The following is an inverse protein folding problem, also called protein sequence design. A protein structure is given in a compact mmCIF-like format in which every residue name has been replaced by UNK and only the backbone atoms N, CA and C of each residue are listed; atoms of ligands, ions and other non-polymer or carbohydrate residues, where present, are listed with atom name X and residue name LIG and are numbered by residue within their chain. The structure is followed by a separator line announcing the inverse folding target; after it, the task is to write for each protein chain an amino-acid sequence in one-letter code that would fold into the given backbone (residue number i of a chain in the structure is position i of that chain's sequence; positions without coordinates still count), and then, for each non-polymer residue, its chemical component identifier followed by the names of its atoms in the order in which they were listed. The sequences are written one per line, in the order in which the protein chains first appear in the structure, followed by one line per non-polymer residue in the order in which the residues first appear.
data_IF_068936499860
#
_entry.id   IF_068936499860
#
_cell.length_a   1.000
_cell.length_b   1.000
_cell.length_c   1.000
_cell.angle_alpha   90.00
_cell.angle_beta   90.00
_cell.angle_gamma   90.00
#
_symmetry.space_group_name_H-M   'P 1'
#
loop_
_entity.id
_entity.type
_entity.pdbx_description
1 polymer ?
#
# COMPACT_ATOMS: atom_id res chain seq x y z
N UNK A 1 -18.48 17.95 4.03
CA UNK A 1 -17.44 16.16 3.92
C UNK A 1 -18.22 15.63 2.74
N UNK A 2 -17.70 15.74 1.26
CA UNK A 2 -18.36 15.29 0.41
C UNK A 2 -17.88 13.86 -0.21
N UNK A 3 -18.23 12.86 0.37
CA UNK A 3 -17.74 11.86 0.21
C UNK A 3 -17.45 11.61 -1.71
N UNK A 4 -16.65 11.04 -2.11
CA UNK A 4 -15.77 11.41 -3.51
C UNK A 4 -16.15 9.51 -3.48
N UNK A 5 -16.72 8.84 -4.10
CA UNK A 5 -16.58 7.46 -4.54
C UNK A 5 -15.71 7.33 -5.96
N UNK A 6 -14.57 6.55 -5.44
CA UNK A 6 -13.69 6.41 -6.81
C UNK A 6 -14.70 5.17 -7.52
N UNK A 7 -14.94 5.63 -8.40
CA UNK A 7 -15.82 4.84 -9.76
C UNK A 7 -14.56 4.18 -10.72
N UNK A 8 -14.46 2.67 -10.50
CA UNK A 8 -13.40 2.16 -11.21
C UNK A 8 -14.55 2.11 -12.44
N UNK A 9 -14.50 2.59 -13.52
CA UNK A 9 -15.14 1.92 -15.00
C UNK A 9 -14.37 0.91 -15.87
N UNK A 10 -14.09 0.15 -16.03
CA UNK A 10 -13.72 -0.70 -16.90
C UNK A 10 -14.82 -0.99 -18.33
N UNK A 11 -13.91 -0.56 -19.09
CA UNK A 11 -14.37 -0.71 -20.37
C UNK A 11 -13.20 -1.39 -21.26
N UNK A 12 -13.97 -2.85 -21.34
CA UNK A 12 -13.09 -3.81 -22.08
C UNK A 12 -13.44 -3.62 -23.33
N UNK A 13 -12.82 -2.85 -24.22
CA UNK A 13 -13.24 -2.61 -25.95
C UNK A 13 -11.73 -2.55 -26.63
N UNK A 14 -11.25 -3.36 -27.43
CA UNK A 14 -9.99 -3.18 -27.77
C UNK A 14 -10.33 -2.09 -29.05
N UNK A 15 -9.71 -1.04 -28.28
CA UNK A 15 -9.62 0.22 -29.39
C UNK A 15 -8.36 1.15 -28.16
N UNK A 16 -7.81 2.08 -28.84
CA UNK A 16 -6.39 2.75 -28.15
C UNK A 16 -7.19 4.13 -27.92
N UNK A 17 -7.98 3.48 -27.22
CA UNK A 17 -8.70 5.25 -26.11
C UNK A 17 -7.78 5.30 -24.68
N UNK A 18 -7.60 6.72 -24.54
CA UNK A 18 -6.90 7.12 -23.60
C UNK A 18 -7.91 6.71 -22.26
N UNK A 19 -8.12 5.60 -21.19
CA UNK A 19 -8.85 5.23 -20.40
C UNK A 19 -9.04 6.59 -19.33
N UNK A 20 -8.38 7.43 -19.68
CA UNK A 20 -8.48 8.61 -18.51
C UNK A 20 -9.44 10.05 -19.67
N UNK A 21 -9.68 9.86 -20.73
CA UNK A 21 -10.54 10.52 -21.59
C UNK A 21 -11.17 10.99 -20.48
N UNK A 22 -12.27 10.35 -19.93
CA UNK A 22 -13.55 11.01 -19.28
C UNK A 22 -13.15 11.38 -18.12
N UNK A 23 -12.45 11.50 -17.26
CA UNK A 23 -11.84 11.72 -16.11
C UNK A 23 -11.60 13.16 -15.97
N UNK A 24 -12.23 13.84 -15.12
CA UNK A 24 -11.49 15.17 -14.71
C UNK A 24 -11.15 14.82 -13.48
N UNK A 25 -9.61 15.73 -13.90
CA UNK A 25 -8.63 15.67 -12.44
C UNK A 25 -7.63 14.82 -12.76
N UNK A 26 -6.35 14.21 -11.36
CA UNK A 26 -5.74 13.59 -12.03
C UNK A 26 -5.85 12.04 -12.40
N UNK A 27 -5.54 11.10 -13.26
CA UNK A 27 -5.89 9.80 -13.30
C UNK A 27 -4.32 9.25 -13.53
N UNK A 28 -4.74 8.12 -13.31
CA UNK A 28 -3.82 7.02 -13.57
C UNK A 28 -4.43 6.31 -14.61
N UNK A 29 -3.57 5.95 -15.78
CA UNK A 29 -4.11 4.88 -17.03
C UNK A 29 -3.45 3.68 -16.24
N UNK A 30 -4.27 2.46 -15.95
CA UNK A 30 -3.26 1.53 -15.15
C UNK A 30 -3.15 0.44 -16.21
N UNK A 31 -2.33 0.04 -16.45
CA UNK A 31 -2.14 -1.55 -17.60
C UNK A 31 -1.91 -2.16 -16.34
N UNK A 32 -2.38 -3.85 -16.44
CA UNK A 32 -2.15 -4.54 -16.00
C UNK A 32 -1.97 -5.83 -17.08
N UNK A 33 -0.37 -6.61 -16.91
CA UNK A 33 -0.05 -7.56 -17.84
C UNK A 33 0.49 -9.05 -16.77
N UNK A 34 0.80 -9.83 -17.62
CA UNK A 34 2.18 -11.11 -17.23
C UNK A 34 2.57 -11.99 -17.63
N UNK A 35 3.05 -12.46 -17.55
CA UNK A 35 3.85 -13.23 -18.77
C UNK A 35 3.35 -14.38 -17.98
N UNK A 36 3.13 -15.25 -17.15
CA UNK A 36 2.67 -16.08 -16.57
C UNK A 36 1.22 -16.38 -16.36
N UNK A 37 0.51 -15.22 -15.82
CA UNK A 37 -0.75 -15.44 -15.68
C UNK A 37 -1.73 -15.07 -16.98
N UNK A 38 -2.53 -16.35 -17.63
CA UNK A 38 -3.19 -15.90 -18.94
C UNK A 38 -4.53 -14.93 -19.06
N UNK A 39 -5.28 -15.38 -17.89
CA UNK A 39 -6.37 -15.00 -17.74
C UNK A 39 -6.88 -14.34 -16.65
N UNK A 40 -7.85 -13.55 -16.00
CA UNK A 40 -8.27 -13.48 -14.15
C UNK A 40 -9.73 -12.86 -14.72
N UNK A 41 -10.80 -13.29 -14.02
CA UNK A 41 -12.02 -12.82 -13.79
C UNK A 41 -12.74 -11.53 -12.57
N UNK A 42 -11.35 -11.61 -12.19
CA UNK A 42 -11.62 -10.40 -11.37
C UNK A 42 -9.79 -9.80 -11.00
N UNK A 43 -10.17 -8.30 -10.74
CA UNK A 43 -8.91 -7.29 -10.66
C UNK A 43 -9.13 -6.82 -9.15
N UNK A 44 -8.47 -6.90 -8.12
CA UNK A 44 -8.74 -5.74 -6.68
C UNK A 44 -7.19 -5.31 -6.90
N UNK A 45 -7.78 -3.86 -6.76
CA UNK A 45 -6.52 -3.00 -6.80
C UNK A 45 -6.41 -2.17 -5.65
N UNK A 46 -5.20 -1.91 -4.85
CA UNK A 46 -5.09 -1.38 -3.48
C UNK A 46 -4.29 -0.02 -3.69
N UNK A 47 -4.81 0.97 -3.42
CA UNK A 47 -4.35 2.42 -4.31
C UNK A 47 -3.75 2.75 -2.81
N UNK A 48 -2.26 3.17 -2.48
CA UNK A 48 -2.06 4.47 -1.49
C UNK A 48 -1.88 6.12 -2.34
N UNK A 49 -1.91 6.61 -1.82
CA UNK A 49 -1.99 8.31 -2.52
C UNK A 49 -1.66 9.18 -1.32
N UNK A 50 -0.27 10.11 -1.13
CA UNK A 50 -0.48 10.71 0.34
C UNK A 50 -0.69 9.51 1.95
N UNK A 51 -1.24 10.52 2.49
CA UNK A 51 -1.74 9.72 4.16
C UNK A 51 -3.40 8.39 3.58
N UNK A 52 -3.72 8.94 2.28
CA UNK A 52 -4.84 7.99 2.01
C UNK A 52 -4.75 6.53 1.63
N UNK A 53 -6.08 5.88 1.49
CA UNK A 53 -6.12 4.42 1.14
C UNK A 53 -7.08 4.12 0.46
N UNK A 54 -6.75 3.39 -0.37
CA UNK A 54 -8.80 3.33 -1.37
C UNK A 54 -8.42 1.63 -1.64
N UNK A 55 -9.78 1.12 -1.77
CA UNK A 55 -9.55 -0.23 -2.66
C UNK A 55 -11.04 -0.27 -3.69
N UNK A 56 -10.38 -0.75 -4.46
CA UNK A 56 -10.89 -1.13 -5.84
C UNK A 56 -11.15 -2.69 -6.33
N UNK A 57 -12.26 -2.75 -6.52
CA UNK A 57 -12.39 -4.24 -7.14
C UNK A 57 -13.23 -4.00 -8.28
N UNK A 58 -13.09 -4.65 -9.12
CA UNK A 58 -13.14 -4.52 -11.08
C UNK A 58 -13.31 -6.01 -11.51
N UNK A 59 -14.33 -6.57 -11.72
CA UNK A 59 -14.70 -7.44 -12.86
C UNK A 59 -15.52 -7.60 -14.03
N UNK A 60 -14.87 -8.18 -15.01
CA UNK A 60 -15.94 -7.72 -16.34
C UNK A 60 -17.42 -7.28 -16.28
N UNK A 61 -17.33 -6.75 -17.45
CA UNK A 61 -18.97 -6.45 -17.68
C UNK A 61 -19.48 -8.15 -18.11
N UNK A 62 -20.71 -8.48 -17.39
CA UNK A 62 -21.06 -9.96 -18.05
C UNK A 62 -20.36 -11.06 -17.31
N UNK A 63 -19.53 -11.38 -16.55
CA UNK A 63 -18.59 -11.98 -15.87
C UNK A 63 -18.10 -12.96 -16.58
N UNK A 64 -16.92 -13.73 -15.85
CA UNK A 64 -16.15 -14.73 -16.84
C UNK A 64 -15.24 -14.08 -16.51
N UNK A 65 -13.70 -15.05 -16.83
CA UNK A 65 -12.39 -14.79 -17.25
C UNK A 65 -11.97 -13.45 -18.57
N UNK A 66 -11.25 -12.80 -18.25
CA UNK A 66 -10.91 -11.85 -19.72
C UNK A 66 -8.78 -12.51 -19.37
N UNK A 67 -8.67 -12.41 -20.72
CA UNK A 67 -7.58 -12.40 -20.95
C UNK A 67 -6.50 -11.15 -20.13
N UNK A 68 -5.85 -10.88 -20.04
CA UNK A 68 -4.30 -10.02 -19.63
C UNK A 68 -3.49 -9.67 -21.48
N UNK A 69 -3.12 -8.50 -21.55
CA UNK A 69 -3.26 -7.62 -20.76
C UNK A 69 -5.06 -6.69 -20.24
N UNK A 70 -5.30 -6.20 -19.27
CA UNK A 70 -6.47 -5.57 -18.72
C UNK A 70 -6.12 -4.19 -18.67
N UNK A 71 -6.56 -3.43 -19.28
CA UNK A 71 -6.31 -1.55 -19.28
C UNK A 71 -7.74 -1.03 -18.20
N UNK A 72 -7.22 -0.10 -17.06
CA UNK A 72 -8.34 0.58 -16.51
C UNK A 72 -7.97 1.73 -16.03
N UNK A 73 -8.56 2.59 -15.37
CA UNK A 73 -8.19 4.08 -14.97
C UNK A 73 -8.91 4.10 -13.47
N UNK A 74 -7.55 4.81 -12.92
CA UNK A 74 -7.97 5.11 -11.38
C UNK A 74 -8.08 6.80 -11.27
N UNK A 75 -9.18 7.46 -11.00
CA UNK A 75 -9.05 8.63 -10.43
C UNK A 75 -8.95 8.76 -8.79
N UNK A 76 -7.99 10.01 -9.37
CA UNK A 76 -7.59 10.48 -7.77
C UNK A 76 -7.61 11.93 -7.56
N UNK A 77 -8.26 12.39 -6.56
CA UNK A 77 -8.75 13.65 -5.94
C UNK A 77 -7.37 13.88 -5.47
N UNK A 78 -6.91 14.73 -5.98
CA UNK A 78 -5.44 15.22 -5.65
C UNK A 78 -5.55 17.16 -5.01
N UNK A 79 -5.96 17.76 -4.01
CA UNK A 79 -6.01 19.25 -3.66
C UNK A 79 -4.71 19.62 -3.53
N UNK A 80 -3.11 19.19 -3.20
CA UNK A 80 -1.95 19.40 -3.30
C UNK A 80 -1.16 20.06 -4.18
N UNK A 81 -0.86 21.25 -3.99
CA UNK A 81 -0.01 21.57 -5.20
C UNK A 81 1.45 21.16 -5.34
N UNK A 82 1.82 20.33 -4.23
CA UNK A 82 3.03 19.68 -4.63
C UNK A 82 2.43 18.27 -5.39
N UNK A 83 3.38 17.69 -5.77
CA UNK A 83 3.69 16.52 -6.28
C UNK A 83 3.25 14.66 -5.24
N UNK A 84 1.86 14.14 -5.06
CA UNK A 84 2.03 13.16 -4.53
C UNK A 84 2.56 11.49 -4.99
N UNK A 85 3.26 10.96 -4.08
CA UNK A 85 3.19 9.70 -4.14
C UNK A 85 2.18 8.71 -4.39
N UNK A 86 1.65 7.78 -5.24
CA UNK A 86 0.92 7.34 -5.55
C UNK A 86 1.24 5.41 -5.92
N UNK A 87 1.11 5.12 -5.06
CA UNK A 87 1.51 3.25 -5.22
C UNK A 87 0.00 2.62 -5.37
N UNK A 88 0.12 1.44 -6.54
CA UNK A 88 -1.00 0.43 -6.89
C UNK A 88 -0.32 -0.50 -6.55
N UNK A 89 -1.16 -1.74 -5.85
CA UNK A 89 -1.03 -2.62 -5.79
C UNK A 89 -2.08 -3.51 -6.41
N UNK A 90 -2.03 -4.48 -7.78
CA UNK A 90 -3.16 -5.34 -7.87
C UNK A 90 -2.34 -6.72 -7.83
N UNK A 91 -4.17 -7.39 -7.62
CA UNK A 91 -4.20 -8.81 -7.53
C UNK A 91 -5.25 -9.04 -8.54
N UNK A 92 -4.53 -10.37 -9.35
CA UNK A 92 -5.45 -10.52 -10.43
C UNK A 92 -6.15 -12.04 -9.54
N UNK A 93 -7.46 -12.46 -9.78
CA UNK A 93 -8.22 -13.63 -9.06
C UNK A 93 -8.62 -14.25 -10.34
N UNK A 94 -8.57 -15.99 -10.13
CA UNK A 94 -9.82 -16.63 -10.98
C UNK A 94 -10.31 -17.17 -9.69
N UNK A 95 -12.04 -16.91 -9.91
CA UNK A 95 -12.64 -17.68 -8.54
C UNK A 95 -12.30 -16.59 -7.74
N UNK A 96 -11.93 -17.90 -6.26
CA UNK A 96 -11.71 -17.50 -5.00
C UNK A 96 -10.27 -17.16 -5.16
N UNK A 97 -9.58 -17.95 -6.17
CA UNK A 97 -8.06 -17.83 -6.37
C UNK A 97 -7.50 -16.59 -6.34
N UNK A 98 -6.42 -16.02 -5.57
CA UNK A 98 -4.92 -15.18 -5.89
C UNK A 98 -4.17 -16.12 -7.43
N UNK A 99 -4.43 -15.38 -9.02
CA UNK A 99 -3.61 -15.98 -9.69
C UNK A 99 -2.61 -14.88 -9.87
N UNK A 100 -2.29 -14.08 -9.40
CA UNK A 100 -0.93 -13.25 -9.48
C UNK A 100 -1.01 -11.84 -8.71
N UNK A 101 -0.20 -11.31 -8.11
CA UNK A 101 0.17 -9.75 -8.06
C UNK A 101 0.82 -9.03 -8.29
N UNK A 102 0.96 -7.88 -8.09
CA UNK A 102 1.97 -6.96 -9.05
C UNK A 102 1.98 -5.41 -7.90
N UNK A 103 3.15 -4.58 -8.09
CA UNK A 103 2.78 -3.23 -7.80
C UNK A 103 3.82 -2.51 -8.74
N UNK A 104 3.19 -1.17 -8.78
CA UNK A 104 3.62 0.20 -9.28
C UNK A 104 3.33 0.85 -8.74
N UNK A 105 4.27 2.37 -8.82
CA UNK A 105 4.46 3.58 -8.26
C UNK A 105 4.48 4.78 -9.07
N UNK A 106 4.30 6.07 -8.88
CA UNK A 106 4.63 7.24 -9.60
C UNK A 106 3.95 8.31 -9.07
N UNK A 107 4.51 9.94 -9.03
CA UNK A 107 4.58 10.81 -8.30
C UNK A 107 3.80 11.61 -9.49
N UNK A 108 2.26 12.15 -8.78
CA UNK A 108 0.89 12.70 -9.59
C UNK A 108 1.01 14.00 -8.86
N UNK A 109 0.42 15.08 -10.11
CA UNK A 109 -0.10 16.45 -9.70
C UNK A 109 -1.71 16.40 -9.51
N UNK A 110 -2.03 17.47 -9.31
CA UNK A 110 -3.16 17.61 -9.69
C UNK A 110 -3.61 17.70 -11.13
N UNK A 111 -4.47 17.79 -11.86
CA UNK A 111 -4.64 17.68 -13.37
C UNK A 111 -3.83 16.47 -14.08
N UNK A 112 -2.74 15.56 -13.49
CA UNK A 112 -1.82 14.94 -14.11
C UNK A 112 -2.55 13.76 -14.43
N UNK A 113 -2.53 13.25 -15.82
CA UNK A 113 -2.50 11.75 -16.19
C UNK A 113 -0.98 11.11 -16.78
N UNK A 114 -1.34 9.80 -16.02
CA UNK A 114 0.05 9.04 -15.75
C UNK A 114 -0.23 7.54 -16.47
N UNK A 115 0.88 7.05 -17.08
CA UNK A 115 0.51 5.90 -17.92
C UNK A 115 1.20 4.82 -16.49
N UNK A 116 0.78 3.71 -15.93
CA UNK A 116 1.69 2.78 -14.86
C UNK A 116 1.19 1.66 -15.65
N UNK A 117 2.18 0.50 -15.50
CA UNK A 117 2.17 -0.92 -16.39
C UNK A 117 2.50 -1.38 -14.81
N UNK A 118 1.95 -2.84 -14.79
CA UNK A 118 1.95 -3.48 -13.23
C UNK A 118 1.98 -5.18 -13.86
N UNK A 119 2.93 -5.58 -13.70
CA UNK A 119 3.48 -7.07 -13.96
C UNK A 119 3.07 -7.91 -12.82
N UNK A 120 1.65 -9.08 -13.40
CA UNK A 120 1.72 -10.04 -12.06
C UNK A 120 2.72 -11.04 -12.28
N UNK A 121 3.18 -11.12 -11.29
CA UNK A 121 3.60 -11.97 -10.89
C UNK A 121 2.85 -13.22 -10.20
N UNK A 122 3.18 -14.94 -10.29
CA UNK A 122 2.54 -15.66 -9.58
C UNK A 122 2.53 -15.86 -8.28
N UNK A 123 2.20 -15.98 -6.95
CA UNK A 123 2.03 -15.58 -6.02
C UNK A 123 3.15 -17.10 -5.60
N UNK A 124 3.92 -16.24 -5.06
CA UNK A 124 5.47 -16.79 -4.59
C UNK A 124 5.12 -16.68 -2.92
N UNK A 125 4.94 -17.63 -2.50
CA UNK A 125 5.06 -18.22 -0.94
C UNK A 125 4.89 -17.21 0.35
N UNK A 126 3.88 -16.20 -0.03
CA UNK A 126 3.20 -15.34 0.88
C UNK A 126 2.33 -15.93 2.20
N UNK A 127 2.68 -15.95 3.22
CA UNK A 127 2.61 -16.99 4.55
C UNK A 127 1.26 -15.39 5.09
N UNK A 128 0.24 -16.65 5.20
CA UNK A 128 -0.86 -15.56 6.24
C UNK A 128 -0.06 -14.61 7.19
N UNK A 129 -0.58 -13.72 7.05
CA UNK A 129 -0.05 -12.56 8.43
C UNK A 129 1.45 -12.23 8.22
N UNK A 130 2.39 -13.23 7.51
CA UNK A 130 3.77 -12.74 7.29
C UNK A 130 3.94 -11.24 6.25
N UNK A 131 5.27 -10.61 7.31
CA UNK A 131 5.48 -9.18 6.12
C UNK A 131 6.80 -9.05 5.52
N UNK A 132 6.85 -8.70 4.55
CA UNK A 132 7.49 -8.48 3.48
C UNK A 132 7.51 -7.39 2.44
N UNK A 133 8.87 -6.73 2.20
CA UNK A 133 9.06 -5.75 1.59
C UNK A 133 8.85 -6.00 -0.06
N UNK A 134 8.73 -4.86 -0.54
CA UNK A 134 8.55 -4.81 -1.92
C UNK A 134 9.76 -4.79 -3.08
N UNK A 135 9.27 -5.53 -3.93
CA UNK A 135 10.60 -6.14 -5.20
C UNK A 135 11.77 -7.12 -4.63
N UNK A 136 11.35 -7.92 -3.84
CA UNK A 136 12.05 -8.97 -3.41
C UNK A 136 11.50 -10.52 -2.96
N UNK A 137 10.26 -10.75 -2.54
CA UNK A 137 9.98 -11.97 -2.22
C UNK A 137 8.28 -11.72 -2.80
N UNK A 138 7.72 -10.53 -2.41
CA UNK A 138 6.90 -9.88 -3.04
C UNK A 138 7.05 -8.68 -4.15
N UNK A 139 6.58 -8.88 -5.60
CA UNK A 139 6.24 -7.82 -6.36
C UNK A 139 5.46 -6.56 -5.57
N UNK A 140 6.02 -5.46 -5.41
CA UNK A 140 5.60 -4.07 -4.94
C UNK A 140 6.60 -3.25 -4.85
N UNK A 141 6.17 -2.09 -4.40
CA UNK A 141 7.01 -1.00 -4.29
C UNK A 141 8.14 -1.03 -3.13
N UNK A 142 9.71 -1.26 -3.17
CA UNK A 142 10.74 -1.69 -2.70
C UNK A 142 10.99 -1.01 -1.11
N UNK A 143 10.36 0.21 -1.16
CA UNK A 143 10.17 1.15 0.21
C UNK A 143 8.88 1.08 0.59
N UNK A 144 7.70 -0.14 0.38
CA UNK A 144 6.83 -0.48 0.81
C UNK A 144 7.04 -1.62 1.68
N UNK A 145 6.29 -1.82 3.36
CA UNK A 145 6.09 -2.85 3.97
C UNK A 145 4.55 -4.03 3.56
N UNK A 146 4.42 -4.76 3.13
CA UNK A 146 3.44 -5.33 3.18
C UNK A 146 2.70 -6.33 4.26
N UNK A 147 1.39 -6.95 4.31
CA UNK A 147 1.53 -8.03 5.35
C UNK A 147 0.24 -9.50 4.18
N UNK A 148 0.53 -10.22 4.57
CA UNK A 148 -0.03 -11.31 3.77
C UNK A 148 -1.25 -11.44 4.47
N UNK A 149 -2.29 -11.35 3.95
CA UNK A 149 -3.75 -11.74 4.27
C UNK A 149 -3.61 -13.48 4.40
N UNK A 150 -5.19 -13.81 5.08
CA UNK A 150 -5.57 -15.51 4.71
C UNK A 150 -5.36 -15.94 3.45
N UNK A 151 -6.04 -15.22 2.35
CA UNK A 151 -5.78 -15.85 0.59
C UNK A 151 -4.59 -15.51 0.10
N UNK A 152 -3.48 -15.48 1.17
CA UNK A 152 -2.19 -15.02 0.33
C UNK A 152 -2.05 -14.00 -0.55
N UNK A 153 -2.85 -13.27 -0.40
CA UNK A 153 -2.60 -11.35 -1.41
C UNK A 153 -1.51 -10.47 -0.17
N UNK A 154 -0.68 -10.09 -1.03
CA UNK A 154 -0.10 -8.71 0.24
C UNK A 154 -0.52 -7.64 0.12
N UNK A 155 -1.14 -7.37 1.12
CA UNK A 155 -1.76 -5.62 1.81
C UNK A 155 -0.63 -4.86 2.07
N UNK A 156 -0.82 -3.69 1.19
CA UNK A 156 0.46 -2.50 1.74
C UNK A 156 -0.06 -2.22 3.48
N UNK A 157 1.25 -2.32 3.93
CA UNK A 157 1.20 -1.74 5.92
C UNK A 157 1.31 -0.40 5.93
N UNK A 158 2.37 -0.06 4.76
CA UNK A 158 2.93 1.44 5.20
C UNK A 158 4.26 1.97 4.25
N UNK A 159 4.52 2.68 4.10
CA UNK A 159 6.26 3.31 3.40
C UNK A 159 7.48 3.20 4.44
N UNK A 160 8.16 2.84 3.90
CA UNK A 160 9.13 2.60 4.82
C UNK A 160 10.20 3.64 4.64
N UNK A 161 9.87 4.97 4.70
CA UNK A 161 11.00 6.15 4.47
C UNK A 161 12.26 5.82 4.66
N UNK A 162 13.01 5.57 5.50
CA UNK A 162 14.45 5.29 5.84
C UNK A 162 14.46 4.10 4.88
N UNK A 163 13.58 3.19 4.04
CA UNK A 163 13.49 1.76 3.14
C UNK A 163 13.79 0.59 4.21
N UNK A 164 13.13 -0.21 3.25
CA UNK A 164 12.85 -1.35 3.93
C UNK A 164 13.90 -3.08 4.23
N UNK A 165 14.18 -3.44 4.68
CA UNK A 165 15.54 -4.54 5.17
C UNK A 165 14.01 -6.02 4.80
N UNK A 166 14.95 -6.35 4.18
CA UNK A 166 14.37 -7.88 3.32
C UNK A 166 15.31 -8.45 4.61
N UNK A 167 15.04 -9.58 5.25
CA UNK A 167 15.24 -10.80 6.07
C UNK A 167 14.82 -12.27 5.62
N UNK A 168 16.74 -13.10 5.24
CA UNK A 168 16.04 -14.27 4.79
C UNK A 168 14.74 -15.50 5.44
N UNK A 169 14.94 -15.50 6.39
CA UNK A 169 13.90 -16.12 7.23
C UNK A 169 13.13 -15.61 8.32
N UNK A 170 12.98 -14.37 8.32
CA UNK A 170 12.15 -13.92 9.43
C UNK A 170 11.17 -12.62 8.10
N UNK A 171 10.23 -12.24 8.95
CA UNK A 171 9.61 -11.45 8.59
C UNK A 171 10.39 -10.10 8.41
N UNK A 172 9.92 -9.25 7.36
CA UNK A 172 10.97 -8.07 6.52
C UNK A 172 10.08 -6.99 7.33
N UNK A 173 11.43 -6.07 8.08
CA UNK A 173 10.87 -4.78 8.71
C UNK A 173 10.85 -3.11 7.54
N UNK A 174 10.63 -2.26 8.10
CA UNK A 174 11.17 -1.04 7.51
C UNK A 174 12.33 -0.73 8.51
N UNK A 175 13.00 0.03 8.03
CA UNK A 175 14.47 0.60 8.30
C UNK A 175 13.93 2.13 8.96
N UNK A 176 14.35 1.79 10.54
CA UNK A 176 14.55 2.98 11.27
C UNK A 176 12.95 3.56 11.57
N UNK A 177 12.81 4.46 11.68
CA UNK A 177 11.61 5.30 12.22
C UNK A 177 10.34 5.69 11.15
N UNK A 178 9.60 4.72 11.01
CA UNK A 178 8.69 4.77 9.88
C UNK A 178 6.75 4.98 10.74
N UNK A 179 6.27 5.87 10.20
CA UNK A 179 5.07 6.45 10.40
C UNK A 179 3.82 5.08 10.77
N UNK A 180 3.90 5.10 11.60
CA UNK A 180 2.97 4.63 12.33
C UNK A 180 2.98 2.62 12.04
N UNK A 181 3.67 2.01 11.87
CA UNK A 181 3.72 0.73 11.55
C UNK A 181 3.98 0.07 13.36
N UNK A 182 3.29 -0.69 13.36
CA UNK A 182 2.85 -1.70 14.93
C UNK A 182 4.64 -2.41 14.79
N UNK A 183 5.44 -1.43 16.21
CA UNK A 183 6.34 -1.92 16.88
C UNK A 183 5.90 -2.81 17.92
N UNK A 184 7.22 -3.43 18.26
CA UNK A 184 6.25 -4.40 19.28
C UNK A 184 6.56 -3.84 20.46
N UNK A 185 5.52 -3.10 20.80
CA UNK A 185 5.12 -2.47 21.46
C UNK A 185 3.56 -3.37 22.85
N UNK A 186 3.88 -3.42 24.15
CA UNK A 186 3.24 -4.03 24.47
C UNK A 186 1.62 -2.86 25.01
N UNK A 187 0.28 -3.30 24.78
CA UNK A 187 -1.28 -2.47 24.50
C UNK A 187 -0.97 -1.45 26.02
N UNK A 188 -1.32 -0.77 26.06
CA UNK A 188 -1.61 0.46 27.14
C UNK A 188 -0.14 1.12 27.57
N UNK A 189 1.15 0.46 27.37
CA UNK A 189 2.22 1.09 27.77
C UNK A 189 2.49 2.41 26.99
N UNK A 190 3.92 3.25 27.59
CA UNK A 190 4.02 4.44 27.06
C UNK A 190 5.75 4.16 26.55
N UNK A 191 5.77 4.68 25.85
CA UNK A 191 7.29 4.77 24.76
C UNK A 191 7.55 6.31 24.36
N UNK A 192 9.02 6.32 24.12
CA UNK A 192 9.45 7.48 23.38
C UNK A 192 9.45 6.71 22.00
N UNK A 193 9.61 7.78 20.87
CA UNK A 193 9.74 7.40 19.86
C UNK A 193 11.12 7.23 19.04
N UNK A 194 11.66 6.11 18.69
CA UNK A 194 13.19 6.06 18.28
C UNK A 194 14.06 5.13 19.01
N UNK A 195 13.31 4.27 19.82
CA UNK A 195 14.16 3.62 20.78
C UNK A 195 13.02 2.06 20.34
N UNK A 196 12.17 1.38 21.55
CA UNK A 196 11.44 0.41 20.92
C UNK A 196 10.06 0.55 20.26
N UNK A 197 9.55 1.75 20.14
CA UNK A 197 8.67 2.09 19.04
C UNK A 197 9.32 2.37 18.25
N UNK A 198 8.95 3.08 16.58
CA UNK A 198 9.40 3.95 15.66
C UNK A 198 8.74 4.85 15.86
N UNK A 199 8.63 6.34 16.16
CA UNK A 199 8.44 7.60 15.73
C UNK A 199 9.03 8.43 16.34
N UNK A 200 8.77 9.86 15.97
CA UNK A 200 9.82 10.92 16.64
C UNK A 200 10.41 10.94 17.80
N UNK A 201 11.79 11.08 18.13
CA UNK A 201 12.51 10.97 19.74
C UNK A 201 12.08 12.17 20.84
N UNK A 202 11.50 12.82 20.04
CA UNK A 202 10.42 14.34 20.78
C UNK A 202 9.41 13.74 21.58
N UNK A 203 8.64 12.83 20.79
CA UNK A 203 7.48 12.70 21.12
C UNK A 203 6.75 11.28 22.25
N UNK A 204 6.14 10.98 22.82
CA UNK A 204 5.58 10.28 23.54
C UNK A 204 4.32 9.50 23.13
N UNK A 205 4.87 7.81 22.77
CA UNK A 205 3.40 7.18 22.03
C UNK A 205 2.85 6.49 23.47
N UNK A 206 1.15 6.14 23.02
CA UNK A 206 0.58 4.77 23.74
C UNK A 206 0.95 3.71 22.64
N UNK A 207 0.64 2.32 23.08
CA UNK A 207 0.63 1.61 22.93
C UNK A 207 -0.88 1.22 22.71
N UNK A 208 -1.41 1.23 21.16
CA UNK A 208 -2.62 0.35 20.94
C UNK A 208 -3.21 -0.65 20.67
N UNK A 209 -3.54 -1.37 20.60
CA UNK A 209 -3.31 -2.94 19.63
C UNK A 209 -2.61 -3.11 18.94
N UNK A 210 -1.15 -3.02 19.67
CA UNK A 210 0.45 -3.37 18.87
C UNK A 210 0.76 -2.09 18.29
N UNK A 211 -0.04 -0.31 18.31
CA UNK A 211 0.11 0.48 17.83
C UNK A 211 0.31 1.76 18.40
N UNK A 212 1.36 2.29 17.93
CA UNK A 212 2.38 3.71 19.00
C UNK A 212 1.29 4.99 18.32
N UNK A 213 0.46 5.30 19.21
CA UNK A 213 -0.44 5.98 18.83
C UNK A 213 0.11 7.49 19.70
N UNK A 214 0.33 8.50 19.17
CA UNK A 214 1.23 9.41 19.66
C UNK A 214 0.12 10.65 20.74
N UNK A 215 0.72 10.57 21.69
CA UNK A 215 -0.15 11.18 22.80
C UNK A 215 0.75 12.58 23.08
N UNK A 216 1.61 12.58 23.53
CA UNK A 216 2.18 14.32 23.15
C UNK A 216 3.90 14.28 22.44
N UNK A 217 4.22 15.91 22.32
CA UNK A 217 5.74 16.19 21.79
C UNK A 217 6.12 16.54 23.09
N UNK A 218 7.37 16.04 23.87
CA UNK A 218 7.84 16.03 24.98
C UNK A 218 8.80 17.61 24.48
N UNK A 219 8.39 18.91 24.98
CA UNK A 219 9.23 20.07 24.97
C UNK A 219 10.43 20.05 25.06
N UNK A 220 10.56 19.38 26.43
CA UNK A 220 11.91 18.76 26.89
C UNK A 220 12.66 17.79 26.54
N UNK A 221 12.19 17.14 25.45
CA UNK A 221 13.07 15.94 25.50
C UNK A 221 11.96 14.44 26.19
N UNK A 222 12.13 13.49 25.53
CA UNK A 222 11.77 11.86 25.78
C UNK A 222 12.60 11.60 26.64
N UNK A 223 12.06 10.66 27.70
CA UNK A 223 13.11 10.09 28.67
C UNK A 223 12.54 8.21 28.54
N UNK A 224 13.82 8.30 27.97
CA UNK A 224 13.56 6.10 27.93
C UNK A 224 14.10 5.59 29.17
N UNK A 225 12.95 4.83 29.93
CA UNK A 225 13.50 4.00 30.89
C UNK A 225 13.09 2.62 30.93
N UNK A 226 14.05 1.32 31.01
CA UNK A 226 14.17 -0.33 30.96
C UNK A 226 13.42 -0.52 31.94
N UNK A 227 12.83 -1.23 31.25
CA UNK A 227 11.33 -2.10 32.04
C UNK A 227 10.38 -0.92 32.79
N UNK A 228 10.31 -0.03 32.21
CA UNK A 228 9.22 0.90 32.53
C UNK A 228 8.40 1.99 31.74
N UNK A 229 7.58 2.64 31.75
CA UNK A 229 6.84 3.71 31.26
C UNK A 229 7.94 4.74 30.64
N UNK A 230 8.18 5.10 29.05
CA UNK A 230 8.50 6.23 28.93
C UNK A 230 7.61 7.43 29.57
N UNK A 231 8.25 8.52 29.54
CA UNK A 231 7.81 9.73 30.09
C UNK A 231 8.80 10.77 29.33
N UNK A 232 7.86 12.18 29.31
CA UNK A 232 8.37 13.54 28.72
C UNK A 232 9.21 14.17 30.19
N UNK A 233 10.37 14.51 30.07
CA UNK A 233 11.26 15.80 30.65
C UNK A 233 10.30 17.15 31.05
#
# INVERSE_FOLDING_TARGET
MRWLAAAALLAACGGADDPCADIAGACVALRVESASVATIDQLELDVLYGDRHAYATTAPAGGGAVALPVITAIAIAIDAAAPIDVGVVAAGKLGAQVAGTGAAQAALTAGQRIALTIELSPIGACVDGGLYCGGDKLAGAADTLYQCDRDGVPKARGRCHAGCIVNATTDDACRGVDDGLPGPCTDGGLYCGGDELDGDPQALYRCQAGVGVRVEVCAAGCVIETGRDDHCR
#
